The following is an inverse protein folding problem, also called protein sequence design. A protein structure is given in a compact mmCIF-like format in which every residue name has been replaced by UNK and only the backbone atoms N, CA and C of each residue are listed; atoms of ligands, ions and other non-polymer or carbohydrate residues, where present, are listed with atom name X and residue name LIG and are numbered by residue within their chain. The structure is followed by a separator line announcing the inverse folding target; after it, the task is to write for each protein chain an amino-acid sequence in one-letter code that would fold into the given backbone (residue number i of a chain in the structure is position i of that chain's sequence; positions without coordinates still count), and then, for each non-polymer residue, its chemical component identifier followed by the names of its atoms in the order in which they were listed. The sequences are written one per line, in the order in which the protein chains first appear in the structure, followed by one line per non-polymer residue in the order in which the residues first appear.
data_IF_347335207636
#
_entry.id   IF_347335207636
#
_cell.length_a   1.000
_cell.length_b   1.000
_cell.length_c   1.000
_cell.angle_alpha   90.00
_cell.angle_beta   90.00
_cell.angle_gamma   90.00
#
_symmetry.space_group_name_H-M   'P 1'
#
loop_
_entity.id
_entity.type
_entity.pdbx_description
1 polymer ?
#
# COMPACT_ATOMS: atom_id res chain seq x y z
N UNK A 1 -6.65 -13.74 5.18
CA UNK A 1 -5.12 -14.17 5.67
C UNK A 1 -4.27 -13.17 5.84
N UNK A 2 -4.21 -12.48 4.63
CA UNK A 2 -2.65 -11.13 4.46
C UNK A 2 -2.83 -10.36 5.80
N UNK A 3 -4.31 -9.89 5.58
CA UNK A 3 -4.63 -8.78 6.66
C UNK A 3 -3.89 -9.44 8.12
N UNK A 4 -4.54 -10.85 8.41
CA UNK A 4 -4.23 -10.90 9.55
C UNK A 4 -2.81 -11.26 9.86
N UNK A 5 -2.03 -11.63 9.10
CA UNK A 5 -0.15 -11.60 8.99
C UNK A 5 0.15 -10.53 8.94
N UNK A 6 -0.33 -9.53 8.48
CA UNK A 6 0.24 -7.89 8.21
C UNK A 6 -0.27 -7.22 9.86
N UNK A 7 -1.48 -7.38 10.56
CA UNK A 7 -1.62 -6.57 11.64
C UNK A 7 -0.51 -6.74 12.56
N UNK A 8 -0.48 -7.98 13.01
CA UNK A 8 0.92 -7.55 14.35
C UNK A 8 2.59 -7.73 13.46
N UNK A 9 2.76 -7.93 12.27
CA UNK A 9 3.87 -6.64 11.77
C UNK A 9 3.96 -5.16 11.72
N UNK A 10 2.64 -4.71 11.27
CA UNK A 10 2.62 -3.19 11.33
C UNK A 10 2.55 -2.60 12.45
N UNK A 11 2.07 -3.70 13.95
CA UNK A 11 1.98 -2.83 15.13
C UNK A 11 3.25 -2.61 15.19
N UNK A 12 4.01 -4.08 15.48
CA UNK A 12 5.64 -4.20 16.14
C UNK A 12 6.62 -3.03 15.19
N UNK A 13 6.54 -3.05 13.66
CA UNK A 13 7.07 -1.92 12.90
C UNK A 13 6.99 -0.68 13.66
N UNK A 14 5.22 -0.03 13.57
CA UNK A 14 5.04 1.04 13.39
C UNK A 14 5.08 1.77 14.91
N UNK A 15 4.61 0.71 16.10
CA UNK A 15 4.74 1.21 17.35
C UNK A 15 6.26 1.86 17.96
N UNK A 16 6.18 2.83 18.51
CA UNK A 16 7.09 3.39 19.87
C UNK A 16 8.40 3.95 18.36
N UNK A 17 8.20 4.06 16.98
CA UNK A 17 9.14 4.28 16.16
C UNK A 17 9.26 6.16 15.66
N UNK A 18 10.42 6.50 15.81
CA UNK A 18 9.89 7.61 15.48
C UNK A 18 9.93 7.97 14.24
N UNK A 19 10.39 7.61 13.30
CA UNK A 19 10.29 8.14 11.84
C UNK A 19 9.13 7.75 11.38
N UNK A 20 8.19 7.05 11.61
CA UNK A 20 7.04 6.28 11.53
C UNK A 20 5.74 7.49 12.11
N UNK A 21 6.00 8.04 13.06
CA UNK A 21 5.34 8.51 14.09
C UNK A 21 5.93 10.24 13.38
N UNK A 22 7.07 10.53 13.07
CA UNK A 22 7.28 12.17 12.16
C UNK A 22 5.98 11.98 11.19
N UNK A 23 6.27 10.88 10.13
CA UNK A 23 5.12 10.89 8.97
C UNK A 23 4.44 11.08 8.99
N UNK A 24 3.63 9.99 10.10
CA UNK A 24 1.94 9.34 9.77
C UNK A 24 1.33 10.31 10.95
N UNK A 25 2.04 11.27 11.58
CA UNK A 25 0.81 12.25 13.09
C UNK A 25 0.29 13.09 11.78
N UNK A 26 0.35 13.56 10.90
CA UNK A 26 -0.39 14.47 9.89
C UNK A 26 -1.55 14.05 9.69
N UNK A 27 -1.36 12.52 9.18
CA UNK A 27 -2.36 11.74 8.59
C UNK A 27 -3.15 11.48 9.69
N UNK A 28 -3.51 11.17 10.25
CA UNK A 28 -4.72 10.93 11.53
C UNK A 28 -6.34 12.07 11.69
N UNK A 29 -5.51 13.06 11.03
CA UNK A 29 -6.75 14.20 10.81
C UNK A 29 -7.28 13.94 9.19
N UNK A 30 -8.69 13.44 9.15
CA UNK A 30 -9.48 12.87 8.54
C UNK A 30 -9.50 11.74 7.75
N UNK A 31 -8.66 10.70 8.84
CA UNK A 31 -9.48 9.27 8.90
C UNK A 31 -10.84 8.89 9.24
N UNK A 32 -11.28 7.94 8.51
CA UNK A 32 -10.41 7.13 7.72
C UNK A 32 -10.84 7.86 5.94
N UNK A 33 -11.72 8.61 5.56
CA UNK A 33 -12.09 9.10 4.62
C UNK A 33 -10.93 9.45 3.75
N UNK A 34 -10.10 10.42 4.37
CA UNK A 34 -8.74 11.16 3.61
C UNK A 34 -8.23 10.36 2.69
N UNK A 35 -7.77 8.91 3.67
CA UNK A 35 -6.73 8.10 3.43
C UNK A 35 -7.78 7.07 2.52
N UNK A 36 -9.10 6.63 2.62
CA UNK A 36 -9.74 6.41 1.64
C UNK A 36 -9.48 6.32 -0.06
N UNK A 37 -9.74 7.95 -0.30
CA UNK A 37 -10.21 9.02 -1.39
C UNK A 37 -8.40 8.82 -2.05
N UNK A 38 -7.34 8.92 -1.09
CA UNK A 38 -6.06 8.76 -1.52
C UNK A 38 -5.98 7.22 -2.52
N UNK A 39 -5.98 6.67 -1.29
CA UNK A 39 -5.86 4.83 -1.90
C UNK A 39 -6.73 4.57 -2.58
N UNK A 40 -8.01 4.90 -3.05
CA UNK A 40 -8.98 4.69 -4.21
C UNK A 40 -8.25 5.38 -5.50
N UNK A 41 -7.38 6.22 -5.44
CA UNK A 41 -7.39 7.09 -7.03
C UNK A 41 -5.68 6.00 -7.10
N UNK A 42 -4.73 5.74 -5.80
CA UNK A 42 -4.26 5.61 -5.79
C UNK A 42 -3.61 3.59 -6.40
N UNK A 43 -4.63 2.91 -6.20
CA UNK A 43 -4.67 1.87 -6.52
C UNK A 43 -5.65 1.72 -7.43
N UNK A 44 -6.44 2.54 -8.18
CA UNK A 44 -6.84 2.50 -9.42
C UNK A 44 -6.09 2.66 -10.45
N UNK A 45 -4.75 3.81 -10.59
CA UNK A 45 -3.68 4.12 -10.87
C UNK A 45 -2.86 3.10 -11.34
N UNK A 46 -2.33 2.45 -10.18
CA UNK A 46 -1.32 1.26 -10.48
C UNK A 46 -1.42 -0.06 -10.44
N UNK A 47 -2.96 -0.23 -9.50
CA UNK A 47 -3.77 -2.01 -9.95
C UNK A 47 -4.47 -2.07 -11.20
N UNK A 48 -5.40 -0.58 -11.34
CA UNK A 48 -6.01 -0.65 -12.66
C UNK A 48 -5.15 -0.44 -13.77
N UNK A 49 -4.99 0.89 -13.81
CA UNK A 49 -4.24 1.67 -15.56
C UNK A 49 -3.15 0.68 -15.58
N UNK A 50 -2.01 1.25 -14.66
CA UNK A 50 -0.97 0.59 -15.36
C UNK A 50 -0.80 -0.56 -15.20
N UNK A 51 -1.18 -1.52 -13.98
CA UNK A 51 -0.95 -2.79 -14.70
C UNK A 51 -1.79 -3.90 -15.45
N UNK A 52 -3.49 -3.10 -15.67
CA UNK A 52 -3.94 -3.93 -16.87
C UNK A 52 -3.04 -3.57 -18.43
N UNK A 53 -2.70 -2.29 -18.46
CA UNK A 53 -2.35 -1.76 -19.41
C UNK A 53 -0.83 -2.24 -19.63
N UNK A 54 -0.01 -2.86 -19.29
CA UNK A 54 1.08 -3.95 -19.18
C UNK A 54 0.85 -4.74 -19.14
N UNK A 55 0.17 -5.68 -18.59
CA UNK A 55 -0.39 -6.76 -19.07
C UNK A 55 -0.59 -7.27 -20.52
N UNK A 56 -1.66 -6.62 -20.76
CA UNK A 56 -1.84 -6.68 -22.85
C UNK A 56 -0.57 -6.18 -23.50
N UNK A 57 0.39 -6.01 -23.38
CA UNK A 57 1.93 -6.27 -23.96
C UNK A 57 2.96 -7.00 -23.29
N UNK A 58 2.32 -7.14 -22.34
CA UNK A 58 3.87 -7.94 -21.28
C UNK A 58 3.59 -8.82 -21.14
N UNK A 59 2.21 -9.59 -20.79
CA UNK A 59 1.89 -11.22 -20.03
C UNK A 59 2.26 -10.84 -19.04
N UNK A 60 2.67 -11.96 -17.89
CA UNK A 60 2.92 -11.49 -16.82
C UNK A 60 3.83 -11.04 -15.50
N UNK A 61 5.14 -10.26 -16.78
CA UNK A 61 5.70 -9.56 -16.42
C UNK A 61 5.46 -8.46 -15.85
N UNK A 62 4.61 -7.91 -16.55
CA UNK A 62 3.63 -6.92 -15.88
C UNK A 62 3.24 -7.00 -14.50
N UNK A 63 3.22 -7.57 -13.91
CA UNK A 63 3.19 -7.58 -12.37
C UNK A 63 4.81 -6.80 -11.83
N UNK A 64 5.74 -7.41 -11.97
CA UNK A 64 7.11 -6.31 -11.37
C UNK A 64 7.18 -5.06 -12.36
N UNK A 65 6.93 -4.63 -13.94
CA UNK A 65 7.24 -3.95 -14.27
C UNK A 65 6.40 -2.50 -13.86
N UNK A 66 4.87 -3.12 -13.43
CA UNK A 66 4.35 -2.24 -12.61
C UNK A 66 4.39 -1.62 -11.07
N UNK A 67 5.82 -2.79 -10.60
CA UNK A 67 5.84 -2.64 -8.81
C UNK A 67 7.43 -1.47 -9.17
N UNK A 68 7.71 -1.13 -10.47
CA UNK A 68 8.89 -0.40 -10.53
C UNK A 68 8.60 1.36 -10.32
N UNK A 69 7.30 2.13 -10.78
CA UNK A 69 7.07 3.06 -10.57
C UNK A 69 6.09 2.73 -9.24
N UNK A 70 5.31 2.20 -8.60
CA UNK A 70 4.99 1.83 -7.88
C UNK A 70 5.77 2.48 -6.26
N UNK A 71 7.27 1.57 -6.11
CA UNK A 71 8.26 1.45 -5.53
C UNK A 71 8.69 2.98 -5.54
N UNK A 72 9.26 3.47 -6.76
CA UNK A 72 9.33 5.09 -6.93
C UNK A 72 8.77 6.05 -6.42
N UNK A 73 7.52 5.71 -6.36
CA UNK A 73 5.98 6.83 -5.89
C UNK A 73 6.21 6.28 -4.07
N UNK A 74 7.49 5.73 -3.85
CA UNK A 74 7.23 5.41 -2.39
C UNK A 74 8.56 5.85 -1.41
N UNK A 75 8.95 6.60 -2.44
CA UNK A 75 10.57 7.73 -2.33
C UNK A 75 10.03 8.64 -1.17
N UNK A 76 11.14 8.71 0.06
CA UNK A 76 10.65 9.79 1.02
C UNK A 76 9.81 9.19 2.22
N UNK A 77 8.66 7.98 1.56
CA UNK A 77 8.04 7.35 3.07
C UNK A 77 9.43 6.98 3.95
N UNK A 78 9.31 6.51 5.53
CA UNK A 78 10.12 5.81 6.13
C UNK A 78 10.64 4.49 5.21
N UNK A 79 12.04 4.43 5.64
CA UNK A 79 12.61 3.30 4.64
C UNK A 79 12.45 1.75 5.47
N UNK A 80 11.86 1.15 6.28
CA UNK A 80 10.81 0.16 6.30
C UNK A 80 9.16 -0.24 5.05
N UNK A 81 9.09 0.90 5.05
CA UNK A 81 7.96 0.83 3.48
C UNK A 81 7.96 1.28 2.48
N UNK A 82 9.85 1.74 2.08
CA UNK A 82 10.63 1.79 1.28
C UNK A 82 11.07 0.38 0.81
N UNK A 83 11.73 -0.14 1.56
CA UNK A 83 12.54 -1.01 0.62
C UNK A 83 11.40 -2.55 0.91
N UNK A 84 10.09 -3.02 1.40
CA UNK A 84 8.90 -3.55 1.47
C UNK A 84 7.80 -3.39 0.17
N UNK A 85 8.46 -2.12 -0.34
CA UNK A 85 6.97 -1.83 -1.67
C UNK A 85 7.40 -2.55 -2.73
N UNK A 86 8.71 -3.13 -3.26
CA UNK A 86 8.50 -3.57 -4.65
C UNK A 86 7.55 -4.84 -4.17
N UNK A 87 8.02 -5.17 -3.36
CA UNK A 87 7.41 -6.87 -2.98
C UNK A 87 5.99 -6.51 -2.73
N UNK A 88 5.03 -5.60 -1.97
CA UNK A 88 3.89 -4.98 -1.95
C UNK A 88 3.42 -4.62 -3.18
N UNK A 89 4.11 -4.13 -4.02
CA UNK A 89 3.97 -3.83 -5.42
C UNK A 89 3.44 -4.81 -6.01
N UNK A 90 4.52 -6.44 -5.83
CA UNK A 90 4.16 -7.21 -6.93
C UNK A 90 2.66 -8.04 -6.57
N UNK A 91 2.69 -8.07 -4.93
CA UNK A 91 1.52 -8.61 -4.22
C UNK A 91 0.34 -8.38 -4.70
N UNK A 92 0.10 -7.22 -4.36
CA UNK A 92 -1.26 -6.35 -4.83
C UNK A 92 -1.11 -6.17 -6.48
N UNK A 93 -0.16 -6.52 -6.84
CA UNK A 93 -0.64 -6.91 -8.15
C UNK A 93 -1.07 -8.10 -9.00
N UNK A 94 -0.40 -8.63 -8.02
CA UNK A 94 -0.81 -10.30 -8.10
C UNK A 94 -2.48 -10.56 -7.75
N UNK A 95 -2.87 -9.60 -6.73
CA UNK A 95 -4.10 -9.81 -6.44
C UNK A 95 -4.95 -9.27 -6.97
N UNK A 96 -4.96 -8.26 -7.98
CA UNK A 96 -5.60 -7.23 -8.76
C UNK A 96 -5.44 -8.15 -10.14
N UNK A 97 -4.32 -8.72 -10.82
CA UNK A 97 -4.74 -9.44 -11.89
C UNK A 97 -5.28 -10.79 -11.69
N UNK A 98 -5.42 -11.65 -10.44
CA UNK A 98 -6.16 -12.67 -9.91
C UNK A 98 -7.16 -12.66 -10.04
N UNK A 99 -8.20 -11.33 -9.71
CA UNK A 99 -9.49 -10.88 -9.21
C UNK A 99 -10.03 -9.99 -10.44
N UNK A 100 -8.97 -9.72 -11.50
CA UNK A 100 -9.16 -8.86 -12.55
C UNK A 100 -9.78 -7.36 -12.25
N UNK A 101 -9.60 -7.30 -10.86
CA UNK A 101 -10.21 -6.11 -10.19
C UNK A 101 -9.27 -5.07 -8.94
N UNK A 102 -9.44 -3.60 -9.30
CA UNK A 102 -7.74 -3.01 -8.16
C UNK A 102 -8.65 -3.10 -7.18
N UNK A 103 -10.31 -2.90 -7.24
CA UNK A 103 -11.03 -3.14 -5.33
C UNK A 103 -10.26 -3.84 -4.48
N UNK A 104 -10.02 -4.81 -4.75
CA UNK A 104 -9.18 -6.15 -3.36
C UNK A 104 -8.04 -5.70 -3.56
N UNK A 105 -7.27 -5.31 -3.63
CA UNK A 105 -5.91 -4.24 -3.68
C UNK A 105 -6.48 -3.08 -2.88
N UNK A 106 -7.36 -2.45 -2.72
CA UNK A 106 -7.76 -1.29 -2.17
C UNK A 106 -8.16 -1.42 -1.20
N UNK A 107 -8.87 -2.05 -0.68
CA UNK A 107 -9.31 -2.48 0.61
C UNK A 107 -8.38 -3.21 1.07
N UNK A 108 -7.85 -4.03 0.85
CA UNK A 108 -6.59 -4.52 1.82
C UNK A 108 -5.38 -2.99 1.77
N UNK A 109 -5.47 -2.50 0.75
CA UNK A 109 -4.15 -0.98 1.29
C UNK A 109 -4.85 -0.23 2.49
N UNK A 110 -6.03 0.00 1.91
CA UNK A 110 -7.28 1.15 3.26
C UNK A 110 -7.27 0.61 4.27
N UNK A 111 -7.29 -0.72 4.28
CA UNK A 111 -7.10 -1.13 6.06
C UNK A 111 -5.59 -1.08 6.48
N UNK A 112 -4.51 -1.32 5.76
CA UNK A 112 -3.14 -1.27 6.16
C UNK A 112 -2.59 0.30 6.41
N UNK A 113 -3.07 1.37 5.73
CA UNK A 113 -3.35 2.74 5.78
C UNK A 113 -3.58 2.89 6.74
N UNK A 114 -5.30 2.64 7.26
CA UNK A 114 -5.83 2.94 8.25
C UNK A 114 -4.72 2.56 9.33
N UNK A 115 -4.53 1.42 9.36
CA UNK A 115 -3.44 0.26 10.93
C UNK A 115 -2.39 1.65 10.91
N UNK A 116 -1.47 1.66 10.16
CA UNK A 116 -0.28 1.81 10.05
C UNK A 116 -0.50 3.45 10.89
N UNK A 117 -1.44 4.59 10.48
CA UNK A 117 -1.79 5.88 10.71
C UNK A 117 -1.78 5.82 12.58
N UNK A 118 -3.00 4.57 12.69
CA UNK A 118 -3.45 4.52 14.09
C UNK A 118 -2.27 3.99 15.09
N UNK A 119 -1.33 2.83 14.44
CA UNK A 119 -0.53 2.50 15.61
C UNK A 119 0.74 3.55 15.27
N UNK A 120 1.21 4.10 14.44
CA UNK A 120 2.31 4.97 14.45
C UNK A 120 2.01 6.99 15.05
N UNK A 121 0.72 6.77 15.34
CA UNK A 121 0.54 7.73 16.03
C UNK A 121 0.33 7.60 17.84
N UNK A 122 0.56 6.66 17.97
CA UNK A 122 -0.16 5.87 19.42
C UNK A 122 -1.31 5.62 19.72
N UNK A 123 -2.39 5.97 19.01
CA UNK A 123 -3.86 5.90 19.55
C UNK A 123 -3.98 4.43 19.97
N UNK A 124 -3.21 3.36 19.14
CA UNK A 124 -3.31 1.99 19.63
C UNK A 124 -2.40 0.96 20.08
#
# INVERSE_FOLDING_TARGET
LGILLMTPIIYFLGHGNTSMQQYYQRFILGLPWTTFLDLFGWEFLFRGWILFTYARKFGPEALWLQAVPFALAHIGKPEVETLSTIFGGFAFGWIAWRTKSFLYPFLIHWFIGVLIILVAAGVV
#
